data_IF_858612442628
#
_entry.id   IF_858612442628
#
_cell.length_a   1.000
_cell.length_b   1.000
_cell.length_c   1.000
_cell.angle_alpha   90.00
_cell.angle_beta   90.00
_cell.angle_gamma   90.00
#
_symmetry.space_group_name_H-M   'P 1'
#
loop_
_entity.id
_entity.type
_entity.pdbx_description
1 polymer ?
#
# COMPACT_ATOMS: atom_id res chain seq x y z
N UNK A 1 14.54 0.22 11.69
CA UNK A 1 13.49 -0.34 11.06
C UNK A 1 13.85 -1.25 9.67
N UNK A 2 14.89 -1.38 9.69
CA UNK A 2 15.35 -2.15 8.34
C UNK A 2 15.06 -3.34 7.63
N UNK A 3 14.03 -3.33 6.99
CA UNK A 3 13.50 -4.66 6.63
C UNK A 3 12.15 -4.30 7.02
N UNK A 4 11.62 -4.03 7.78
CA UNK A 4 9.85 -3.68 8.35
C UNK A 4 9.48 -3.26 7.55
N UNK A 5 7.97 -2.61 7.50
CA UNK A 5 6.89 -2.01 6.99
C UNK A 5 7.00 -0.82 7.19
N UNK A 6 7.59 -0.09 8.28
CA UNK A 6 7.96 0.98 8.74
C UNK A 6 8.96 1.97 7.67
N UNK A 7 10.25 0.71 7.04
CA UNK A 7 11.12 1.40 6.58
C UNK A 7 10.78 1.45 4.79
N UNK A 8 9.68 2.94 4.68
CA UNK A 8 9.32 2.86 3.72
C UNK A 8 10.26 4.09 2.63
N UNK A 9 10.24 3.53 1.31
CA UNK A 9 11.12 4.30 0.52
C UNK A 9 10.03 5.13 -0.71
N UNK A 10 9.90 7.04 0.04
CA UNK A 10 9.28 7.48 -0.68
C UNK A 10 9.93 8.79 -1.37
N UNK A 11 9.83 8.83 -2.20
CA UNK A 11 10.18 10.47 -2.63
C UNK A 11 9.61 11.40 -2.45
N UNK A 12 9.86 12.64 -2.48
CA UNK A 12 8.91 13.86 -1.84
C UNK A 12 7.76 14.40 -2.49
N UNK A 13 7.39 13.95 -3.67
CA UNK A 13 6.41 13.75 -4.02
C UNK A 13 6.25 15.37 -3.90
N UNK A 14 4.70 15.53 -4.07
CA UNK A 14 3.95 16.90 -4.27
C UNK A 14 4.09 17.90 -3.28
N UNK A 15 4.83 17.47 -2.23
CA UNK A 15 5.39 18.02 -1.28
C UNK A 15 6.91 19.48 -1.35
N UNK A 16 7.49 18.64 -2.55
CA UNK A 16 8.87 19.46 -2.58
C UNK A 16 9.44 19.68 -4.30
N UNK A 17 8.22 18.28 -5.05
CA UNK A 17 8.87 17.62 -6.38
C UNK A 17 7.53 18.59 -7.05
N UNK A 18 7.78 19.31 -8.33
CA UNK A 18 6.94 20.13 -9.23
C UNK A 18 6.67 19.50 -10.22
N UNK A 19 7.00 18.02 -10.52
CA UNK A 19 6.31 16.59 -11.45
C UNK A 19 5.36 15.77 -10.55
N UNK A 20 5.25 16.17 -9.66
CA UNK A 20 4.45 15.34 -9.12
C UNK A 20 3.05 15.62 -9.49
N UNK A 21 2.71 14.27 -8.81
CA UNK A 21 1.02 14.27 -9.43
C UNK A 21 -0.46 14.11 -7.72
N UNK A 22 0.71 13.75 -6.55
CA UNK A 22 0.60 13.90 -5.22
C UNK A 22 1.31 13.70 -4.70
N UNK A 23 1.45 14.18 -3.11
CA UNK A 23 2.07 14.21 -1.98
C UNK A 23 2.70 12.56 -1.24
N UNK A 24 3.71 12.38 -0.82
CA UNK A 24 3.90 11.18 -0.64
C UNK A 24 4.26 10.97 0.87
N UNK A 25 5.16 12.06 1.13
CA UNK A 25 5.05 11.81 2.67
C UNK A 25 4.27 11.51 3.61
N UNK A 26 3.32 12.41 4.11
CA UNK A 26 2.01 12.36 4.74
C UNK A 26 1.69 10.99 4.52
N UNK A 27 1.64 10.51 3.49
CA UNK A 27 1.21 8.88 3.22
C UNK A 27 2.15 8.13 3.82
N UNK A 28 3.31 8.37 3.52
CA UNK A 28 4.34 7.28 4.61
C UNK A 28 3.97 7.38 5.72
N UNK A 29 3.88 9.02 6.88
CA UNK A 29 4.06 9.20 7.88
C UNK A 29 2.36 8.46 8.28
N UNK A 30 1.82 8.44 7.61
CA UNK A 30 0.14 7.54 8.36
C UNK A 30 0.15 6.05 8.44
N UNK A 31 1.09 5.68 7.16
CA UNK A 31 1.02 4.29 6.95
C UNK A 31 2.02 4.26 8.80
N UNK A 32 3.16 4.77 9.04
CA UNK A 32 4.41 4.56 9.85
C UNK A 32 3.15 4.74 11.40
N UNK A 33 2.39 5.58 11.53
CA UNK A 33 1.74 6.32 12.51
C UNK A 33 0.82 4.67 12.78
N UNK A 34 0.39 4.14 11.30
CA UNK A 34 -0.68 3.04 11.56
C UNK A 34 0.38 1.80 12.18
N UNK A 35 1.47 1.64 11.77
CA UNK A 35 2.13 0.46 12.27
C UNK A 35 3.77 0.77 13.35
N UNK A 36 2.98 1.57 14.03
CA UNK A 36 3.80 2.26 15.73
C UNK A 36 4.52 0.91 16.38
N UNK A 37 3.59 -0.41 16.40
CA UNK A 37 4.17 -1.40 17.29
C UNK A 37 5.35 -2.19 16.85
N UNK A 38 5.66 -1.88 17.61
CA UNK A 38 7.17 -3.12 16.85
C UNK A 38 6.91 -4.36 17.34
N UNK A 39 6.66 -5.00 17.99
CA UNK A 39 6.06 -6.19 17.68
C UNK A 39 5.32 -7.14 17.03
N UNK A 40 4.51 -6.04 16.79
CA UNK A 40 3.76 -6.52 15.22
C UNK A 40 4.22 -6.16 14.13
N UNK A 41 5.31 -5.18 13.90
CA UNK A 41 6.07 -4.91 12.91
C UNK A 41 7.22 -6.73 12.86
N UNK A 42 7.16 -7.05 13.64
CA UNK A 42 8.19 -8.08 14.00
C UNK A 42 7.17 -9.43 13.48
N UNK A 43 6.17 -9.83 13.79
CA UNK A 43 5.10 -10.10 13.51
C UNK A 43 4.75 -10.09 11.72
N UNK A 44 4.99 -9.41 11.01
CA UNK A 44 4.61 -8.68 9.89
C UNK A 44 5.78 -9.64 9.23
N UNK A 45 6.95 -9.55 9.65
CA UNK A 45 8.27 -9.68 9.17
C UNK A 45 8.39 -9.00 8.15
N UNK A 46 9.87 -9.52 7.18
CA UNK A 46 10.50 -8.67 6.21
C UNK A 46 9.17 -8.24 4.96
N UNK A 47 9.02 -6.67 4.62
CA UNK A 47 8.15 -6.08 3.65
C UNK A 47 8.78 -5.15 3.01
N UNK A 48 8.85 -4.90 1.87
CA UNK A 48 9.04 -3.23 1.21
C UNK A 48 7.98 -2.67 0.66
N UNK A 49 7.66 -1.93 1.27
CA UNK A 49 6.58 -0.63 0.77
C UNK A 49 7.72 0.55 -0.31
N UNK A 50 7.00 0.55 -0.91
CA UNK A 50 7.56 1.66 -1.65
C UNK A 50 6.78 2.59 -2.24
N UNK A 51 6.43 4.08 -2.36
CA UNK A 51 5.53 5.24 -2.65
C UNK A 51 6.36 6.00 -3.44
N UNK A 52 5.83 6.54 -5.07
CA UNK A 52 5.86 7.20 -5.76
C UNK A 52 4.88 8.59 -6.09
N UNK A 53 5.24 9.67 -5.85
CA UNK A 53 4.10 10.74 -5.91
C UNK A 53 3.62 11.25 -7.28
N UNK A 54 4.38 10.18 -8.42
CA UNK A 54 4.28 10.36 -9.82
C UNK A 54 4.96 8.95 -10.57
N UNK A 55 4.33 9.17 -11.91
CA UNK A 55 4.94 7.43 -12.81
C UNK A 55 6.54 7.35 -13.03
N UNK A 56 7.14 8.70 -12.21
CA UNK A 56 8.53 8.92 -12.86
C UNK A 56 9.19 7.71 -11.86
N UNK A 57 8.84 7.63 -10.68
CA UNK A 57 9.32 6.26 -9.90
C UNK A 57 10.50 6.45 -9.34
N UNK A 58 10.59 7.33 -8.60
CA UNK A 58 11.91 8.08 -7.84
C UNK A 58 11.77 6.88 -6.37
N UNK A 59 10.94 7.00 -5.70
CA UNK A 59 10.89 5.55 -4.55
C UNK A 59 10.58 4.54 -5.36
N UNK A 60 10.50 4.04 -6.78
CA UNK A 60 10.54 2.71 -7.21
C UNK A 60 9.31 1.49 -6.71
N UNK A 61 8.45 2.46 -6.64
CA UNK A 61 7.05 1.73 -6.21
C UNK A 61 6.80 0.65 -7.20
N UNK A 62 7.15 0.20 -8.16
CA UNK A 62 6.89 -1.13 -9.02
C UNK A 62 7.49 -1.75 -8.61
N UNK A 63 8.60 -1.80 -7.76
CA UNK A 63 9.83 -3.04 -7.25
C UNK A 63 9.31 -3.55 -5.83
N UNK A 64 8.60 -3.00 -5.36
CA UNK A 64 7.75 -2.96 -3.84
C UNK A 64 7.48 -3.89 -3.67
N UNK A 65 7.62 -4.85 -2.57
CA UNK A 65 6.04 -5.67 -2.28
C UNK A 65 5.06 -5.29 -2.44
N UNK A 66 5.14 -3.71 -1.62
CA UNK A 66 3.58 -3.03 -1.85
C UNK A 66 3.99 -1.47 -2.42
N UNK A 67 4.02 -1.60 -3.22
CA UNK A 67 3.79 -0.26 -4.34
C UNK A 67 2.61 1.13 -4.47
N UNK A 68 2.73 2.03 -4.06
CA UNK A 68 1.75 3.10 -4.25
C UNK A 68 2.50 3.91 -4.91
N UNK A 69 1.28 4.55 -5.91
CA UNK A 69 1.68 5.34 -6.84
C UNK A 69 0.86 6.50 -7.12
N UNK A 70 1.21 7.68 -6.74
CA UNK A 70 0.38 8.96 -6.67
C UNK A 70 -0.40 9.60 -8.23
N UNK A 71 -1.41 9.19 -8.75
CA UNK A 71 -2.58 9.99 -9.73
C UNK A 71 -3.06 11.25 -9.43
N UNK A 72 -2.95 11.91 -9.73
CA UNK A 72 -3.78 13.17 -10.11
C UNK A 72 -5.36 12.90 -10.91
N UNK A 73 -6.73 13.42 -10.13
CA UNK A 73 -7.87 12.70 -11.03
C UNK A 73 -8.60 14.53 -10.67
N UNK A 74 -8.36 15.24 -11.30
CA UNK A 74 -9.43 16.14 -11.86
C UNK A 74 -8.79 17.24 -10.55
N UNK A 75 -7.51 17.45 -10.05
CA UNK A 75 -7.42 18.67 -9.36
C UNK A 75 -6.80 17.72 -7.82
N UNK A 76 -7.61 16.32 -7.41
CA UNK A 76 -7.76 15.89 -6.68
C UNK A 76 -6.72 14.60 -6.41
N UNK A 77 -5.95 13.87 -5.09
CA UNK A 77 -4.67 13.21 -5.07
C UNK A 77 -5.07 12.06 -4.69
N UNK A 78 -4.80 11.03 -5.60
CA UNK A 78 -5.38 9.44 -5.46
C UNK A 78 -4.08 8.52 -5.58
N UNK A 79 -4.53 7.59 -5.11
CA UNK A 79 -3.09 6.88 -4.84
C UNK A 79 -3.22 5.09 -5.06
N UNK A 80 -2.98 5.19 -6.35
CA UNK A 80 -3.32 3.40 -7.03
C UNK A 80 -2.41 2.59 -5.92
N UNK A 81 -2.82 1.54 -6.22
CA UNK A 81 -2.02 0.58 -5.08
C UNK A 81 -1.35 -1.12 -6.47
N UNK A 82 -0.28 -1.36 -5.97
CA UNK A 82 0.05 -2.41 -6.65
C UNK A 82 0.96 -3.52 -5.94
N UNK A 83 0.74 -5.05 -6.09
CA UNK A 83 1.58 -5.68 -4.94
C UNK A 83 1.96 -6.63 -5.88
N UNK A 84 3.05 -7.46 -5.06
CA UNK A 84 3.69 -8.65 -6.04
C UNK A 84 5.42 -7.64 -6.46
N UNK A 85 5.66 -6.61 -6.64
CA UNK A 85 6.78 -6.16 -7.11
C UNK A 85 8.08 -6.79 -5.79
N UNK A 86 9.27 -6.81 -6.26
CA UNK A 86 10.24 -7.14 -5.89
C UNK A 86 11.65 -7.08 -6.90
N UNK A 87 12.84 -6.30 -5.93
CA UNK A 87 13.88 -6.44 -5.87
C UNK A 87 14.81 -8.27 -6.12
N UNK A 88 16.08 -7.76 -6.65
CA UNK A 88 17.17 -8.76 -6.30
C UNK A 88 17.15 -9.92 -7.55
N UNK A 89 16.78 -11.03 -7.24
CA UNK A 89 17.65 -12.38 -8.25
C UNK A 89 15.80 -12.61 -8.63
N UNK A 90 15.40 -12.69 -7.39
CA UNK A 90 13.62 -13.04 -8.18
C UNK A 90 12.87 -12.00 -8.52
N UNK A 91 12.69 -10.88 -9.37
CA UNK A 91 12.88 -9.48 -9.90
C UNK A 91 11.76 -9.79 -10.35
N UNK A 92 10.59 -9.10 -10.26
CA UNK A 92 9.20 -8.90 -10.10
C UNK A 92 8.65 -7.17 -10.28
N UNK A 93 7.59 -6.97 -11.30
CA UNK A 93 7.07 -6.10 -11.61
C UNK A 93 5.76 -6.63 -10.49
N UNK A 94 5.41 -5.00 -9.56
CA UNK A 94 4.02 -5.20 -8.92
C UNK A 94 3.02 -5.03 -9.95
N UNK A 95 1.54 -5.57 -9.62
CA UNK A 95 0.37 -5.83 -10.36
C UNK A 95 -0.64 -4.68 -9.42
N UNK A 96 -1.39 -3.24 -10.73
CA UNK A 96 -2.15 -2.91 -9.85
C UNK A 96 -3.35 -4.12 -9.11
N UNK A 97 -4.22 -3.73 -8.23
CA UNK A 97 -4.92 -4.42 -7.61
C UNK A 97 -6.47 -3.84 -7.74
N UNK A 98 -6.16 -2.80 -7.81
CA UNK A 98 -7.78 -2.25 -8.61
C UNK A 98 -7.48 -0.66 -8.54
N UNK A 99 -9.09 -0.16 -8.55
CA UNK A 99 -9.43 1.35 -8.69
C UNK A 99 -8.19 1.82 -7.73
N UNK A 100 -7.93 3.26 -7.44
CA UNK A 100 -7.14 4.36 -6.58
C UNK A 100 -8.16 4.26 -5.41
N UNK A 101 -7.23 5.17 -4.43
CA UNK A 101 -7.64 5.53 -2.98
C UNK A 101 -7.56 6.94 -2.77
N UNK A 102 -8.42 7.33 -2.12
CA UNK A 102 -8.15 8.85 -1.25
C UNK A 102 -6.63 8.71 -0.59
N UNK A 103 -6.15 9.83 0.08
CA UNK A 103 -5.37 9.88 0.79
C UNK A 103 -5.17 9.19 1.73
N UNK A 104 -6.64 9.35 2.76
CA UNK A 104 -6.98 9.05 4.49
C UNK A 104 -8.10 7.46 3.94
N UNK A 105 -7.71 6.71 2.79
CA UNK A 105 -8.18 5.49 2.90
C UNK A 105 -6.74 4.73 2.74
N UNK A 106 -5.48 5.23 2.31
CA UNK A 106 -4.64 4.50 2.02
C UNK A 106 -3.89 3.90 3.26
N UNK A 107 -3.78 3.89 4.79
CA UNK A 107 -3.29 3.09 5.67
C UNK A 107 -4.62 1.95 5.69
N UNK A 108 -5.67 2.36 5.87
CA UNK A 108 -6.45 1.25 6.37
C UNK A 108 -6.35 -0.01 5.34
N UNK A 109 -6.05 0.71 3.43
CA UNK A 109 -5.96 -0.59 2.62
C UNK A 109 -4.32 -1.40 2.94
N UNK A 110 -3.83 -0.64 3.28
CA UNK A 110 -2.38 -1.41 3.72
C UNK A 110 -2.68 -2.13 4.83
N UNK A 111 -3.44 -2.01 6.26
CA UNK A 111 -3.64 -3.01 6.87
C UNK A 111 -4.51 -4.00 6.42
N UNK A 112 -5.45 -3.90 5.67
CA UNK A 112 -5.94 -4.87 4.95
C UNK A 112 -5.32 -6.08 3.92
N UNK A 113 -4.22 -5.48 3.58
CA UNK A 113 -3.36 -6.24 2.35
C UNK A 113 -2.37 -7.08 3.92
N UNK A 114 -2.11 -6.08 5.05
CA UNK A 114 -0.96 -7.00 5.97
C UNK A 114 -2.20 -7.89 6.36
N UNK A 115 -3.50 -7.83 6.89
CA UNK A 115 -4.26 -8.93 7.73
C UNK A 115 -4.47 -10.29 6.58
N UNK A 116 -5.04 -9.74 5.10
CA UNK A 116 -4.43 -10.52 4.35
C UNK A 116 -3.76 -12.07 4.53
N UNK A 117 -2.65 -10.88 3.83
CA UNK A 117 -0.94 -11.74 3.92
C UNK A 117 -0.91 -12.30 5.31
N UNK A 118 -1.63 -12.13 6.59
CA UNK A 118 -1.18 -12.82 7.83
C UNK A 118 -2.27 -14.20 8.12
N UNK A 119 -3.18 -13.43 7.74
CA UNK A 119 -4.61 -15.01 7.73
C UNK A 119 -3.82 -15.90 6.67
N UNK A 120 -3.16 -15.88 5.71
CA UNK A 120 -2.85 -17.09 4.27
C UNK A 120 -1.58 -17.46 4.55
N UNK A 121 -0.78 -16.54 5.30
CA UNK A 121 0.82 -17.02 5.40
C UNK A 121 0.84 -18.79 6.31
N UNK A 122 1.46 -19.54 5.76
CA UNK A 122 1.69 -21.29 6.12
C UNK A 122 2.59 -21.11 7.54
N UNK A 123 3.55 -20.19 7.47
CA UNK A 123 4.22 -19.75 8.78
C UNK A 123 5.09 -18.53 9.14
N UNK A 124 5.25 -18.19 10.13
CA UNK A 124 5.74 -16.97 10.42
C UNK A 124 7.27 -16.33 9.87
N UNK A 125 7.70 -17.57 8.99
CA UNK A 125 8.93 -17.33 7.82
C UNK A 125 9.02 -16.90 6.65
N UNK A 126 7.19 -17.44 6.30
CA UNK A 126 6.85 -17.15 4.99
C UNK A 126 6.52 -15.25 5.16
N UNK A 127 7.34 -14.95 3.78
CA UNK A 127 7.52 -13.12 3.32
C UNK A 127 5.82 -13.12 2.93
N UNK A 128 5.77 -11.58 3.32
CA UNK A 128 4.75 -11.15 2.34
C UNK A 128 4.41 -11.46 0.73
N UNK A 129 5.63 -11.21 0.07
CA UNK A 129 6.13 -11.35 -1.58
C UNK A 129 5.91 -12.73 -1.71
N UNK A 130 6.71 -14.07 -0.77
CA UNK A 130 6.13 -15.20 -0.79
C UNK A 130 4.70 -15.57 -0.75
N UNK A 131 4.06 -15.18 -0.10
CA UNK A 131 2.65 -15.59 -0.36
C UNK A 131 1.39 -15.10 -1.71
N UNK A 132 1.76 -13.72 -1.34
CA UNK A 132 1.58 -13.20 -2.93
C UNK A 132 1.97 -14.31 -4.24
N UNK A 133 3.39 -14.68 -4.33
CA UNK A 133 3.19 -15.49 -5.50
C UNK A 133 3.25 -16.59 -5.11
N UNK A 134 2.25 -17.47 -3.83
CA UNK A 134 1.87 -18.66 -4.26
C UNK A 134 0.17 -18.02 -4.67
N UNK A 135 -0.44 -17.54 -3.39
CA UNK A 135 -2.49 -17.65 -3.92
C UNK A 135 -2.66 -16.98 -5.04
N UNK A 136 -1.85 -15.47 -5.34
CA UNK A 136 -1.87 -14.64 -6.32
C UNK A 136 -2.74 -12.89 -5.88
N UNK A 137 -3.19 -12.30 -6.50
CA UNK A 137 -3.25 -11.22 -6.09
C UNK A 137 -5.15 -11.56 -5.67
N UNK A 138 -5.97 -12.27 -6.26
CA UNK A 138 -7.47 -12.41 -6.11
C UNK A 138 -7.70 -12.47 -4.30
N UNK A 139 -6.76 -12.84 -3.41
CA UNK A 139 -7.38 -13.09 -2.27
C UNK A 139 -7.37 -11.35 -1.66
N UNK A 140 -6.31 -10.79 -2.01
CA UNK A 140 -6.21 -9.47 -1.59
C UNK A 140 -6.95 -8.42 -2.21
N UNK A 141 -7.44 -8.64 -3.32
CA UNK A 141 -8.43 -7.89 -3.96
C UNK A 141 -9.80 -8.02 -3.60
N UNK A 142 -9.89 -9.01 -3.48
CA UNK A 142 -11.41 -9.36 -2.75
C UNK A 142 -11.61 -8.70 -0.97
N UNK A 143 -10.15 -9.02 0.03
CA UNK A 143 -10.24 -8.51 1.04
C UNK A 143 -10.65 -6.93 0.79
N UNK A 144 -9.70 -5.99 -0.01
CA UNK A 144 -9.20 -4.67 0.11
C UNK A 144 -10.61 -4.45 -0.69
N UNK A 145 -11.17 -4.47 -1.95
CA UNK A 145 -12.67 -3.73 -2.97
C UNK A 145 -14.17 -4.10 -1.89
N UNK A 146 -13.63 -5.54 -1.62
CA UNK A 146 -14.78 -6.27 -1.03
C UNK A 146 -15.69 -5.63 0.25
N UNK A 147 -14.45 -5.22 1.06
CA UNK A 147 -14.87 -4.43 2.53
C UNK A 147 -14.91 -2.92 1.99
N UNK A 148 -13.87 -2.36 0.73
CA UNK A 148 -14.04 -0.92 0.52
C UNK A 148 -15.64 -0.53 0.00
N UNK A 149 -16.20 -0.95 -0.68
CA UNK A 149 -17.55 -0.63 -1.25
C UNK A 149 -18.58 -0.74 -0.06
N UNK A 150 -18.54 -1.72 0.99
CA UNK A 150 -18.95 -1.14 2.13
C UNK A 150 -18.74 -0.19 2.92
N UNK A 151 -17.76 0.29 3.32
CA UNK A 151 -17.30 1.29 4.13
C UNK A 151 -17.67 2.75 3.41
N UNK A 152 -17.31 2.94 2.24
CA UNK A 152 -17.74 4.31 1.18
C UNK A 152 -19.58 4.04 1.23
N UNK A 153 -20.26 3.35 1.31
CA UNK A 153 -21.90 3.21 1.42
C UNK A 153 -22.23 3.24 2.98
N UNK A 154 -21.86 2.94 3.98
CA UNK A 154 -21.77 3.77 5.12
C UNK A 154 -21.29 4.80 5.68
N UNK A 155 -20.53 5.76 4.92
CA UNK A 155 -19.91 6.59 5.30
C UNK A 155 -20.91 7.65 4.04
N UNK A 156 -21.16 7.10 3.15
CA UNK A 156 -22.55 7.83 2.69
C UNK A 156 -23.58 8.10 3.16
N UNK A 157 -24.32 6.60 3.72
CA UNK A 157 -25.21 6.84 4.61
C UNK A 157 -24.91 7.56 5.94
N UNK A 158 -24.03 7.84 6.96
CA UNK A 158 -23.61 8.25 7.92
C UNK A 158 -23.93 10.06 7.61
N UNK A 159 -22.90 10.55 6.49
CA UNK A 159 -22.70 11.80 6.10
C UNK A 159 -24.51 12.12 5.25
N UNK A 160 -25.69 11.48 5.14
CA UNK A 160 -27.06 11.51 4.96
C UNK A 160 -27.81 11.67 6.08
N UNK A 161 -27.76 11.06 7.07
CA UNK A 161 -28.07 11.08 8.16
C UNK A 161 -27.68 12.17 9.60
N UNK A 162 -26.52 12.93 9.06
CA UNK A 162 -26.47 14.46 9.29
C UNK A 162 -26.83 15.80 8.88
#
# INVERSE_FOLDING_TARGET
NIGLITNIIACPGGDFCSLANAKSIPVAEAIQRRFDDLDYQHDIGELDLNISGCMNSCGHHHVGHIGILGVDKQGAEFYQISIGGAQGNAASLGKVIGPSFAQDEVPDVIEELIATYLARRDSEAERFIDVVRRIGLEPFKAQVYGNADQKREDRRRQLAAA
#
